data_IF_280807287471
#
_entry.id   IF_280807287471
#
_cell.length_a   1.000
_cell.length_b   1.000
_cell.length_c   1.000
_cell.angle_alpha   90.00
_cell.angle_beta   90.00
_cell.angle_gamma   90.00
#
_symmetry.space_group_name_H-M   'P 1'
#
loop_
_entity.id
_entity.type
_entity.pdbx_description
1 polymer ?
#
# COMPACT_ATOMS: atom_id res chain seq x y z
N UNK A 1 6.51 -7.54 5.18
CA UNK A 1 6.50 -6.06 4.94
C UNK A 1 7.76 -5.42 5.59
N UNK A 2 8.50 -5.18 4.75
CA UNK A 2 10.04 -4.72 5.76
C UNK A 2 9.47 -3.40 6.18
N UNK A 3 9.58 -3.36 7.37
CA UNK A 3 9.26 -2.44 8.35
C UNK A 3 9.81 -1.21 8.36
N UNK A 4 11.30 -1.29 7.92
CA UNK A 4 12.56 0.09 8.29
C UNK A 4 12.30 0.65 7.10
N UNK A 5 12.03 0.39 5.89
CA UNK A 5 11.68 1.16 4.42
C UNK A 5 10.42 1.90 4.37
N UNK A 6 9.47 1.82 6.04
CA UNK A 6 8.63 2.98 6.18
C UNK A 6 8.71 3.83 7.40
N UNK A 7 10.28 3.75 7.81
CA UNK A 7 9.77 4.36 8.89
C UNK A 7 10.07 5.46 8.88
N UNK A 8 9.97 6.72 7.62
CA UNK A 8 10.09 7.97 7.68
C UNK A 8 8.50 7.78 7.77
N UNK A 9 7.70 7.63 7.51
CA UNK A 9 6.04 7.23 7.93
C UNK A 9 5.15 7.74 8.86
N UNK A 10 4.86 8.16 9.65
CA UNK A 10 3.61 8.17 11.12
C UNK A 10 2.68 6.76 11.25
N UNK A 11 3.19 6.43 12.38
CA UNK A 11 2.66 5.77 12.72
C UNK A 11 1.26 5.06 12.22
N UNK A 12 0.36 6.50 11.91
CA UNK A 12 -0.90 6.06 11.91
C UNK A 12 -1.14 5.49 10.12
N UNK A 13 -0.18 6.57 9.14
CA UNK A 13 0.22 5.80 8.00
C UNK A 13 0.10 4.58 7.83
N UNK A 14 1.52 4.19 8.67
CA UNK A 14 2.08 2.96 8.66
C UNK A 14 0.96 1.69 8.86
N UNK A 15 0.02 2.14 9.95
CA UNK A 15 -0.72 1.25 10.20
C UNK A 15 -2.33 1.37 9.28
N UNK A 16 -2.35 2.17 8.82
CA UNK A 16 -3.42 2.35 7.39
C UNK A 16 -2.57 1.58 6.11
N UNK A 17 -1.23 1.14 6.07
CA UNK A 17 -0.72 0.65 4.31
C UNK A 17 -0.62 -0.51 5.29
N UNK A 18 -0.25 -1.15 6.44
CA UNK A 18 -0.68 -2.77 6.24
C UNK A 18 -1.86 -3.11 6.39
N UNK A 19 -3.17 -1.74 6.69
CA UNK A 19 -4.28 -2.89 6.52
C UNK A 19 -4.79 -2.75 4.89
N UNK A 20 -4.41 -1.90 4.22
CA UNK A 20 -4.50 -2.19 2.66
C UNK A 20 -3.67 -2.75 2.01
N UNK A 21 -2.45 -3.28 2.75
CA UNK A 21 -1.65 -4.70 2.17
C UNK A 21 -2.50 -6.01 2.58
N UNK A 22 -3.06 -5.92 3.86
CA UNK A 22 -3.69 -7.02 4.56
C UNK A 22 -4.94 -7.19 3.40
N UNK A 23 -6.19 -6.20 2.84
CA UNK A 23 -7.07 -6.84 2.28
C UNK A 23 -6.56 -6.87 0.82
N UNK A 24 -5.31 -6.46 0.38
CA UNK A 24 -5.21 -7.04 -1.38
C UNK A 24 -4.73 -8.35 -1.38
N UNK A 25 -3.71 -8.62 -0.42
CA UNK A 25 -3.95 -10.03 -0.05
C UNK A 25 -4.84 -11.43 0.04
N UNK A 26 -5.75 -10.75 1.26
CA UNK A 26 -7.09 -11.23 1.57
C UNK A 26 -8.15 -11.53 0.35
N UNK A 27 -8.04 -10.67 -0.43
CA UNK A 27 -9.21 -10.61 -1.67
C UNK A 27 -8.50 -11.23 -2.60
N UNK A 28 -6.96 -11.26 -2.94
CA UNK A 28 -6.45 -11.59 -3.81
C UNK A 28 -6.06 -13.46 -3.43
N UNK A 29 -6.09 -14.08 -2.39
CA UNK A 29 -6.33 -15.40 -1.97
C UNK A 29 -7.45 -15.47 -2.21
N UNK A 30 -9.08 -15.13 -1.78
CA UNK A 30 -10.48 -15.12 -2.28
C UNK A 30 -10.46 -15.20 -4.25
N UNK A 31 -9.94 -14.41 -4.50
CA UNK A 31 -10.13 -14.42 -5.92
C UNK A 31 -9.35 -15.82 -6.80
N UNK A 32 -8.55 -16.31 -6.10
CA UNK A 32 -7.45 -17.16 -6.38
C UNK A 32 -8.39 -18.72 -6.35
N UNK A 33 -9.04 -18.57 -5.09
CA UNK A 33 -10.00 -19.86 -4.88
C UNK A 33 -11.35 -19.96 -5.80
N UNK A 34 -11.48 -18.99 -6.19
CA UNK A 34 -12.76 -18.69 -7.17
C UNK A 34 -12.51 -18.95 -8.60
N UNK A 35 -11.18 -19.48 -8.65
CA UNK A 35 -11.04 -19.50 -10.46
C UNK A 35 -10.67 -20.78 -10.74
N UNK A 36 -11.71 -21.09 -11.78
CA UNK A 36 -11.20 -22.62 -12.28
C UNK A 36 -10.83 -23.24 -13.09
N UNK A 37 -9.44 -22.06 -14.07
CA UNK A 37 -8.63 -22.72 -14.47
C UNK A 37 -7.46 -22.97 -13.93
N UNK A 38 -6.37 -24.28 -14.06
CA UNK A 38 -5.21 -24.51 -13.44
C UNK A 38 -4.40 -23.26 -13.64
N UNK A 39 -4.69 -22.13 -14.95
CA UNK A 39 -3.52 -21.11 -15.10
C UNK A 39 -3.92 -20.09 -14.10
N UNK A 40 -4.97 -20.05 -14.04
CA UNK A 40 -5.71 -18.56 -13.52
C UNK A 40 -5.71 -19.30 -11.61
N UNK A 41 -5.41 -20.17 -11.19
CA UNK A 41 -4.74 -20.45 -9.87
C UNK A 41 -3.74 -20.15 -9.51
N UNK A 42 -2.66 -20.27 -10.41
CA UNK A 42 -1.23 -20.10 -10.39
C UNK A 42 -0.71 -18.39 -9.77
N UNK A 43 -1.69 -17.73 -9.86
CA UNK A 43 -0.99 -16.19 -10.03
C UNK A 43 -0.41 -16.25 -8.88
N UNK A 44 0.26 -15.92 -8.93
CA UNK A 44 1.16 -14.77 -7.28
C UNK A 44 1.24 -13.07 -7.66
N UNK A 45 1.23 -12.35 -6.24
CA UNK A 45 1.47 -11.27 -6.50
C UNK A 45 3.21 -11.00 -6.09
N UNK A 46 3.69 -10.55 -7.02
CA UNK A 46 5.54 -10.38 -7.22
C UNK A 46 6.03 -9.25 -6.67
N UNK A 47 5.06 -8.05 -6.25
CA UNK A 47 5.75 -7.04 -5.46
C UNK A 47 4.41 -6.14 -5.43
N UNK A 48 4.40 -5.44 -4.11
CA UNK A 48 3.25 -4.58 -3.64
C UNK A 48 4.46 -3.20 -3.27
N UNK A 49 4.16 -2.14 -4.66
CA UNK A 49 5.13 -1.12 -4.21
C UNK A 49 4.22 0.31 -3.56
N UNK A 50 4.87 0.84 -3.03
CA UNK A 50 4.17 2.34 -2.47
C UNK A 50 4.99 3.10 -3.35
N UNK A 51 4.17 4.16 -4.03
CA UNK A 51 4.86 5.35 -4.97
C UNK A 51 4.28 6.08 -4.77
N UNK A 52 5.33 7.58 -5.30
CA UNK A 52 4.58 8.85 -4.82
C UNK A 52 5.51 9.43 -3.85
N UNK A 53 5.26 10.87 -3.19
CA UNK A 53 5.67 11.61 -2.27
C UNK A 53 5.42 10.89 -0.68
N UNK A 54 4.49 9.63 -0.35
CA UNK A 54 4.50 8.75 0.58
C UNK A 54 5.63 8.06 0.66
N UNK A 55 6.17 7.31 -0.76
CA UNK A 55 7.08 6.53 -0.20
C UNK A 55 8.31 7.66 0.02
N UNK A 56 8.95 8.67 -0.84
CA UNK A 56 9.92 9.88 -0.67
C UNK A 56 10.13 10.33 0.81
N UNK A 57 8.79 10.57 1.45
CA UNK A 57 9.13 11.54 2.69
C UNK A 57 8.65 13.06 2.17
N UNK A 58 8.24 13.59 1.14
CA UNK A 58 7.97 14.86 0.83
C UNK A 58 6.47 15.38 0.57
N UNK A 59 5.73 14.68 1.08
CA UNK A 59 4.12 14.98 1.18
C UNK A 59 3.86 16.24 1.96
N UNK A 60 3.20 16.78 1.64
CA UNK A 60 2.48 17.94 2.19
C UNK A 60 1.03 17.67 2.73
N UNK A 61 1.24 18.19 4.34
CA UNK A 61 0.37 17.82 4.90
C UNK A 61 0.00 19.32 6.36
N UNK A 62 -0.56 20.16 5.52
CA UNK A 62 -0.46 21.53 6.12
C UNK A 62 -2.33 21.84 7.03
N UNK A 63 -2.13 21.34 8.27
CA UNK A 63 -3.10 21.72 9.16
C UNK A 63 -3.96 22.36 8.94
N UNK A 64 -2.87 24.15 9.34
CA UNK A 64 -3.64 25.39 9.22
C UNK A 64 -4.67 25.56 7.88
N UNK A 65 -4.28 25.18 6.99
CA UNK A 65 -4.75 25.87 5.37
C UNK A 65 -5.51 24.58 5.22
N UNK A 66 -5.54 23.25 6.01
CA UNK A 66 -6.44 22.19 5.19
C UNK A 66 -5.72 21.65 4.28
N UNK A 67 -4.60 21.68 3.57
CA UNK A 67 -4.04 21.64 2.38
C UNK A 67 -3.39 20.27 2.67
N UNK A 68 -3.67 19.35 1.74
CA UNK A 68 -3.35 18.19 1.35
C UNK A 68 -2.14 17.95 0.26
N UNK A 69 -1.40 17.27 -0.34
CA UNK A 69 -0.75 17.32 -1.80
C UNK A 69 0.40 16.00 -1.50
N UNK A 70 -0.31 14.97 -1.95
CA UNK A 70 0.76 14.00 -2.35
C UNK A 70 1.31 13.80 -3.64
N UNK A 71 1.44 15.42 -4.78
CA UNK A 71 2.18 15.42 -5.47
C UNK A 71 3.68 16.17 -4.71
N UNK A 72 5.04 15.33 -5.47
CA UNK A 72 6.35 16.11 -5.11
C UNK A 72 6.36 18.08 -4.98
N UNK A 73 6.67 18.59 -4.21
CA UNK A 73 7.46 19.94 -4.56
C UNK A 73 8.76 19.90 -4.37
#
# INVERSE_FOLDING_TARGET
>A
MDMERLSHLPEKKRRELHRVAQIIFEEFDESLKTKLSEKAKRGRILKLILFGSYARGNWVEDRKSGYLSDYAC
#
